data_IF_572553636820
#
_entry.id   IF_572553636820
#
_cell.length_a   1.000
_cell.length_b   1.000
_cell.length_c   1.000
_cell.angle_alpha   90.00
_cell.angle_beta   90.00
_cell.angle_gamma   90.00
#
_symmetry.space_group_name_H-M   'P 1'
#
loop_
_entity.id
_entity.type
_entity.pdbx_description
1 polymer ?
#
# COMPACT_ATOMS: atom_id res chain seq x y z
N UNK A 1 1.22 18.36 -10.27
CA UNK A 1 2.41 18.91 -9.82
C UNK A 1 3.25 18.37 -8.37
N UNK A 2 4.10 17.72 -8.37
CA UNK A 2 4.65 17.32 -7.11
C UNK A 2 5.21 18.82 -6.39
N UNK A 3 5.23 19.26 -5.60
CA UNK A 3 6.11 20.36 -5.14
C UNK A 3 6.83 19.99 -3.40
N UNK A 4 7.04 18.47 -3.43
CA UNK A 4 7.90 18.28 -2.46
C UNK A 4 9.61 17.92 -2.97
N UNK A 5 10.33 18.71 -2.65
CA UNK A 5 11.71 18.65 -2.80
C UNK A 5 12.36 17.94 -1.06
N UNK A 6 13.26 16.81 -1.34
CA UNK A 6 14.23 16.21 -0.24
C UNK A 6 15.73 16.56 -0.43
N UNK A 7 15.92 17.75 -0.03
CA UNK A 7 17.55 17.80 0.23
C UNK A 7 18.34 17.16 1.38
N UNK A 8 19.45 16.01 0.91
CA UNK A 8 20.38 15.20 2.05
C UNK A 8 21.11 16.01 1.73
N UNK A 9 21.94 16.58 2.68
CA UNK A 9 23.42 17.01 2.89
C UNK A 9 23.91 16.06 3.81
N UNK A 10 25.11 15.34 3.76
CA UNK A 10 25.93 15.25 4.55
C UNK A 10 26.41 13.31 4.09
N UNK A 11 26.69 12.15 4.66
CA UNK A 11 27.11 10.70 3.91
C UNK A 11 25.64 10.43 3.18
N UNK A 12 25.99 9.72 2.00
CA UNK A 12 25.01 8.83 1.44
C UNK A 12 23.89 8.04 2.44
N UNK A 13 22.80 8.48 2.62
CA UNK A 13 21.58 7.29 3.27
C UNK A 13 21.71 6.31 2.04
N UNK A 14 21.21 5.23 2.55
CA UNK A 14 20.38 3.79 1.74
C UNK A 14 18.80 4.55 0.99
N UNK A 15 18.74 6.05 1.06
CA UNK A 15 17.29 5.82 0.48
C UNK A 15 17.58 6.55 -0.31
N UNK A 16 16.75 5.75 -1.37
CA UNK A 16 16.61 5.99 -3.12
C UNK A 16 15.23 6.98 -3.19
N UNK A 17 14.35 6.82 -2.73
CA UNK A 17 13.13 7.90 -2.60
C UNK A 17 12.26 8.22 -1.30
N UNK A 18 11.86 9.29 -1.67
CA UNK A 18 10.84 9.72 -0.44
C UNK A 18 9.94 10.43 -0.78
N UNK A 19 8.60 10.46 -0.03
CA UNK A 19 7.42 11.08 -0.64
C UNK A 19 6.83 11.61 0.75
N UNK A 20 6.11 12.73 0.96
CA UNK A 20 5.42 13.25 2.27
C UNK A 20 3.97 13.44 1.76
N UNK A 21 3.35 13.45 2.33
CA UNK A 21 2.01 13.33 2.56
C UNK A 21 1.56 15.14 3.42
N UNK A 22 2.14 16.28 2.22
CA UNK A 22 2.02 17.40 2.44
C UNK A 22 0.19 17.95 2.33
N UNK A 23 -0.53 17.25 1.65
CA UNK A 23 -1.83 17.28 1.60
C UNK A 23 -2.73 16.77 2.64
N UNK A 24 -2.30 16.03 3.53
CA UNK A 24 -3.04 15.51 5.04
C UNK A 24 -2.97 16.29 6.36
N UNK A 25 -4.23 16.44 6.95
CA UNK A 25 -4.29 16.65 8.07
C UNK A 25 -2.75 16.23 9.36
N UNK A 26 -2.77 16.72 10.22
CA UNK A 26 -1.23 16.54 10.72
C UNK A 26 -1.12 15.50 11.29
N UNK A 27 -2.17 14.74 12.26
CA UNK A 27 -2.48 13.35 12.78
C UNK A 27 -2.37 12.31 11.36
N UNK A 28 -2.84 12.60 10.00
CA UNK A 28 -2.79 11.39 8.74
C UNK A 28 -1.05 12.01 8.33
N UNK A 29 -0.49 12.78 8.45
CA UNK A 29 0.55 13.39 7.29
C UNK A 29 2.02 12.15 7.97
N UNK A 30 2.27 11.26 6.65
CA UNK A 30 3.44 10.58 6.70
C UNK A 30 4.18 10.17 5.57
N UNK A 31 5.27 10.02 6.02
CA UNK A 31 6.78 10.13 5.01
C UNK A 31 6.90 8.49 4.39
N UNK A 32 7.38 8.37 3.90
CA UNK A 32 7.43 7.07 2.91
C UNK A 32 8.70 6.96 2.21
N UNK A 33 9.32 6.50 2.88
CA UNK A 33 10.85 5.84 2.57
C UNK A 33 11.37 4.70 1.36
N UNK A 34 11.64 4.74 0.36
CA UNK A 34 12.41 3.27 -0.17
C UNK A 34 13.55 3.53 0.21
N UNK A 35 14.29 2.40 0.89
CA UNK A 35 15.84 2.34 0.71
C UNK A 35 16.50 1.12 -0.08
N UNK A 36 17.64 1.54 -0.18
CA UNK A 36 18.40 0.18 -0.95
C UNK A 36 19.20 -0.13 -0.10
N UNK A 37 19.46 -1.65 0.14
CA UNK A 37 20.67 -1.68 0.49
C UNK A 37 21.11 -3.35 0.54
N UNK A 38 22.63 -3.18 -0.24
CA UNK A 38 22.72 -4.71 -0.76
C UNK A 38 21.92 -5.14 -1.89
N UNK A 39 21.87 -4.57 -2.56
CA UNK A 39 20.61 -4.48 -3.78
C UNK A 39 19.11 -4.85 -3.04
N UNK A 40 18.95 -4.91 -2.25
CA UNK A 40 17.83 -4.85 -1.92
C UNK A 40 16.98 -3.79 -1.57
N UNK A 41 15.29 -3.84 -1.41
CA UNK A 41 14.55 -2.68 -1.24
C UNK A 41 13.29 -3.01 -0.22
N UNK A 42 13.62 -1.97 0.40
CA UNK A 42 12.40 -1.70 2.04
C UNK A 42 11.74 -0.46 1.72
N UNK A 43 10.43 -0.90 1.88
CA UNK A 43 9.55 0.58 1.89
C UNK A 43 9.51 0.72 3.47
N UNK A 44 9.96 2.06 4.16
CA UNK A 44 9.39 2.72 5.37
C UNK A 44 8.22 3.59 5.31
N UNK A 45 7.28 3.57 6.17
CA UNK A 45 6.06 4.84 6.46
C UNK A 45 6.39 5.12 8.16
N UNK A 46 6.63 6.35 7.76
CA UNK A 46 7.15 7.00 9.49
C UNK A 46 5.85 8.51 9.91
N UNK A 47 5.60 8.44 10.65
CA UNK A 47 4.62 9.74 10.98
C UNK A 47 5.72 10.92 10.47
N UNK A 48 5.21 11.96 9.66
CA UNK A 48 5.88 13.36 9.75
C UNK A 48 5.80 14.12 11.14
N UNK A 49 5.24 14.07 11.88
CA UNK A 49 4.63 14.74 12.58
C UNK A 49 4.93 13.50 14.28
N UNK A 50 4.77 13.96 15.20
CA UNK A 50 4.46 12.82 16.33
C UNK A 50 2.90 12.88 16.68
N UNK A 51 2.25 13.59 16.05
CA UNK A 51 0.38 13.56 16.00
C UNK A 51 0.22 12.62 15.19
N UNK A 52 0.95 12.25 13.59
CA UNK A 52 0.25 10.54 13.51
C UNK A 52 1.08 9.76 13.62
N UNK A 53 1.64 9.41 14.74
CA UNK A 53 1.97 8.09 15.35
C UNK A 53 1.07 6.97 15.20
N UNK A 54 -0.25 7.35 16.17
CA UNK A 54 -1.09 6.77 16.17
C UNK A 54 -1.71 6.37 14.66
N UNK A 55 -1.54 6.81 13.66
CA UNK A 55 -1.73 6.23 12.12
C UNK A 55 -1.20 5.69 11.62
N UNK A 56 0.08 5.87 12.23
CA UNK A 56 1.18 4.61 11.91
C UNK A 56 0.83 3.47 12.38
N UNK A 57 0.40 3.25 13.57
CA UNK A 57 0.13 1.99 14.31
C UNK A 57 -1.37 1.49 13.83
N UNK A 58 -1.99 2.26 13.50
CA UNK A 58 -3.56 1.69 13.21
C UNK A 58 -2.84 0.65 11.53
N UNK A 59 -1.82 1.23 10.88
CA UNK A 59 -1.20 -0.06 9.62
C UNK A 59 -1.20 -1.05 10.45
N UNK A 60 -0.57 -1.74 11.20
CA UNK A 60 -0.51 -2.70 11.54
C UNK A 60 -1.98 -3.70 11.83
N UNK A 61 -2.94 -3.08 12.85
CA UNK A 61 -4.07 -3.60 12.78
C UNK A 61 -4.43 -3.60 11.68
N UNK A 62 -4.83 -2.71 10.78
CA UNK A 62 -5.08 -2.93 9.46
C UNK A 62 -4.85 -3.92 8.56
N UNK A 63 -3.01 -4.42 8.30
CA UNK A 63 -2.59 -5.54 8.43
C UNK A 63 -3.23 -6.53 8.67
N UNK A 64 -3.51 -7.29 10.06
CA UNK A 64 -4.22 -7.81 10.46
C UNK A 64 -5.40 -8.15 10.39
N UNK A 65 -6.08 -7.22 10.34
CA UNK A 65 -7.60 -7.27 9.45
C UNK A 65 -8.00 -7.66 7.90
N UNK A 66 -6.96 -7.30 7.63
CA UNK A 66 -7.30 -7.54 5.98
C UNK A 66 -6.62 -8.99 5.74
N UNK A 67 -5.54 -9.57 6.24
CA UNK A 67 -4.72 -10.54 6.25
C UNK A 67 -5.81 -11.91 6.59
N UNK A 68 -6.27 -11.48 7.33
CA UNK A 68 -7.93 -12.51 7.97
C UNK A 68 -8.68 -12.32 7.26
N UNK A 69 -9.81 -11.17 6.73
CA UNK A 69 -10.69 -11.31 5.48
C UNK A 69 -10.19 -11.76 4.66
N UNK A 70 -8.76 -11.55 4.10
CA UNK A 70 -8.81 -12.59 2.26
C UNK A 70 -8.33 -13.31 2.76
N UNK A 71 -8.04 -14.61 3.48
CA UNK A 71 -7.75 -15.34 3.72
C UNK A 71 -8.37 -16.96 3.20
N UNK A 72 -7.78 -17.33 2.15
CA UNK A 72 -8.51 -18.34 0.90
C UNK A 72 -9.08 -17.71 -0.20
N UNK A 73 -8.58 -16.15 -0.47
CA UNK A 73 -8.82 -15.54 -1.64
C UNK A 73 -7.83 -15.75 -2.10
N UNK A 74 -7.45 -15.10 -2.98
CA UNK A 74 -6.40 -14.73 -4.59
C UNK A 74 -6.10 -13.33 -4.35
N UNK A 75 -5.85 -12.85 -3.29
CA UNK A 75 -5.55 -11.63 -2.86
C UNK A 75 -4.39 -12.24 -1.42
N UNK A 76 -3.48 -11.85 -1.70
CA UNK A 76 -2.09 -11.27 -0.48
C UNK A 76 -2.52 -10.36 0.47
N UNK A 77 -2.22 -9.91 1.22
CA UNK A 77 -1.44 -8.68 1.70
C UNK A 77 -0.26 -8.74 2.06
N UNK A 78 0.26 -7.32 1.54
CA UNK A 78 1.60 -7.21 2.27
C UNK A 78 1.94 -7.22 3.75
N UNK A 79 2.93 -7.36 4.28
CA UNK A 79 3.59 -7.08 5.34
C UNK A 79 4.00 -6.61 5.93
N UNK A 80 4.17 -6.18 7.08
CA UNK A 80 4.13 -4.69 7.75
C UNK A 80 4.98 -5.46 9.25
N UNK A 81 5.75 -4.95 9.52
CA UNK A 81 6.44 -4.88 10.74
C UNK A 81 6.98 -3.56 11.38
N UNK A 82 6.06 -3.52 12.89
CA UNK A 82 6.62 -2.29 13.40
C UNK A 82 7.09 -1.99 14.33
N UNK A 83 8.25 -1.10 14.12
CA UNK A 83 9.14 -1.09 14.84
C UNK A 83 9.24 0.36 15.48
N UNK A 84 9.95 0.78 16.52
CA UNK A 84 10.47 2.13 17.22
C UNK A 84 11.85 2.74 16.37
N UNK A 85 11.86 3.71 16.70
CA UNK A 85 13.11 4.92 16.53
C UNK A 85 13.97 4.75 17.72
N UNK A 86 14.89 5.76 17.74
CA UNK A 86 15.53 6.05 18.72
C UNK A 86 14.68 6.70 19.73
N UNK A 87 13.73 7.81 19.36
CA UNK A 87 13.10 8.85 20.25
C UNK A 87 11.69 7.99 20.66
N UNK A 88 11.55 6.45 20.25
CA UNK A 88 10.13 5.87 20.56
C UNK A 88 9.11 5.98 19.55
N UNK A 89 9.34 7.30 18.63
CA UNK A 89 8.31 6.94 17.06
C UNK A 89 8.02 5.74 16.62
N UNK A 90 6.88 5.66 16.60
CA UNK A 90 6.53 3.91 15.53
C UNK A 90 6.91 4.39 14.52
N UNK A 91 7.85 3.20 13.58
CA UNK A 91 7.53 3.04 11.94
C UNK A 91 6.89 1.42 11.52
N UNK A 92 6.39 1.92 9.89
CA UNK A 92 6.38 0.60 9.87
C UNK A 92 7.38 0.17 8.55
N UNK A 93 8.22 -1.17 8.80
CA UNK A 93 8.65 -1.37 7.69
C UNK A 93 8.39 -2.35 6.70
N UNK A 94 7.95 -2.40 5.46
CA UNK A 94 7.28 -3.37 4.48
C UNK A 94 8.42 -3.73 3.79
N UNK A 95 8.09 -5.24 3.14
CA UNK A 95 9.10 -5.17 2.40
C UNK A 95 8.71 -4.75 0.98
N UNK A 96 9.53 -4.39 -0.14
CA UNK A 96 9.55 -4.17 -1.29
C UNK A 96 9.53 -5.14 -2.45
N UNK A 97 8.34 -5.15 -3.02
CA UNK A 97 7.92 -6.11 -4.26
C UNK A 97 8.57 -6.14 -5.37
N UNK A 98 9.76 -6.51 -5.29
CA UNK A 98 10.43 -6.25 -6.62
C UNK A 98 10.12 -7.08 -7.89
N UNK A 99 10.24 -6.66 -9.02
CA UNK A 99 9.86 -6.93 -10.26
C UNK A 99 8.16 -6.99 -10.49
N UNK A 100 7.13 -6.66 -9.29
CA UNK A 100 5.57 -6.47 -9.33
C UNK A 100 5.81 -5.43 -10.20
N UNK A 101 4.60 -5.70 -11.29
CA UNK A 101 3.55 -4.84 -11.96
C UNK A 101 2.48 -4.28 -11.08
N UNK A 102 1.66 -2.92 -11.08
CA UNK A 102 0.27 -3.16 -10.68
C UNK A 102 -0.38 -3.23 -11.52
N UNK A 103 -1.79 -3.83 -10.58
CA UNK A 103 -2.50 -3.71 -11.45
C UNK A 103 -3.48 -2.87 -12.60
N UNK A 104 -3.13 -1.68 -12.14
CA UNK A 104 -3.15 -0.46 -13.07
C UNK A 104 -2.05 -0.63 -14.43
N UNK A 105 -1.60 -1.02 -14.49
CA UNK A 105 -0.28 -1.31 -15.52
C UNK A 105 -0.51 -2.29 -16.31
N UNK A 106 -1.28 -3.48 -15.61
CA UNK A 106 -1.73 -4.34 -16.53
C UNK A 106 -2.97 -4.00 -17.22
N UNK A 107 -4.18 -3.25 -16.23
CA UNK A 107 -5.00 -3.15 -17.25
C UNK A 107 -4.77 -2.01 -18.47
N UNK A 108 -3.92 -1.15 -18.39
CA UNK A 108 -3.46 0.13 -19.29
C UNK A 108 -2.80 -0.98 -20.35
N UNK A 109 -2.06 -1.64 -20.40
CA UNK A 109 -1.59 -2.77 -21.15
C UNK A 109 -2.46 -2.94 -22.41
N UNK A 110 -3.86 -3.86 -21.66
CA UNK A 110 -4.46 -4.45 -22.22
C UNK A 110 -5.40 -3.63 -23.15
N UNK A 111 -5.73 -2.49 -22.47
CA UNK A 111 -6.26 -1.36 -23.80
C UNK A 111 -5.37 -0.64 -24.64
N UNK A 112 -4.32 -0.83 -24.67
CA UNK A 112 -3.65 0.03 -25.32
C UNK A 112 -3.06 -1.80 -26.76
N UNK A 113 -3.47 -2.48 -26.06
CA UNK A 113 -3.35 -3.82 -27.03
C UNK A 113 -4.17 -4.10 -27.90
N UNK A 114 -5.44 -3.64 -27.31
CA UNK A 114 -7.36 -3.50 -27.76
C UNK A 114 -7.26 -5.40 -27.37
N UNK A 115 -6.52 -5.83 -26.17
CA UNK A 115 -6.96 -7.28 -25.70
C UNK A 115 -7.91 -7.00 -24.72
N UNK A 116 -9.31 -6.97 -25.47
CA UNK A 116 -10.27 -7.65 -24.26
C UNK A 116 -10.68 -8.49 -23.42
N UNK A 117 -10.29 -9.73 -23.94
CA UNK A 117 -10.27 -10.51 -23.09
C UNK A 117 -9.39 -10.99 -21.78
N UNK A 118 -8.07 -10.19 -22.00
CA UNK A 118 -7.25 -10.04 -21.11
C UNK A 118 -7.78 -9.06 -20.21
N UNK A 119 -8.17 -7.83 -20.32
CA UNK A 119 -8.87 -6.92 -19.40
C UNK A 119 -10.02 -7.86 -18.46
N UNK A 120 -11.05 -8.40 -19.36
CA UNK A 120 -12.23 -8.84 -18.50
C UNK A 120 -11.87 -9.55 -17.86
N UNK A 121 -10.60 -10.50 -17.90
CA UNK A 121 -10.10 -11.81 -17.13
C UNK A 121 -9.23 -10.93 -15.84
N UNK A 122 -8.85 -10.00 -15.91
CA UNK A 122 -7.91 -9.37 -14.86
C UNK A 122 -9.24 -8.69 -13.82
N UNK A 123 -9.97 -7.36 -14.78
CA UNK A 123 -11.07 -6.94 -14.14
C UNK A 123 -12.03 -7.85 -13.24
N UNK A 124 -12.35 -8.92 -13.81
CA UNK A 124 -13.40 -9.97 -13.18
C UNK A 124 -12.69 -10.70 -11.89
N UNK A 125 -11.46 -11.05 -12.22
CA UNK A 125 -10.74 -11.41 -10.71
C UNK A 125 -10.83 -10.03 -10.22
N UNK A 126 -10.50 -8.95 -9.75
CA UNK A 126 -10.27 -7.86 -9.55
C UNK A 126 -11.73 -7.49 -8.10
N UNK A 127 -13.24 -7.90 -9.56
CA UNK A 127 -14.14 -7.88 -8.48
C UNK A 127 -14.72 -9.16 -7.67
N UNK A 128 -14.08 -10.14 -7.95
CA UNK A 128 -14.26 -11.20 -6.85
C UNK A 128 -13.25 -10.83 -6.19
N UNK A 129 -12.30 -10.20 -5.68
CA UNK A 129 -11.45 -10.14 -4.46
C UNK A 129 -12.34 -8.61 -3.88
N UNK A 130 -12.71 -7.59 -4.17
CA UNK A 130 -13.16 -6.55 -3.90
C UNK A 130 -14.46 -7.36 -3.20
N UNK A 131 -15.19 -8.04 -3.56
CA UNK A 131 -16.45 -8.58 -2.89
C UNK A 131 -16.08 -9.76 -2.07
N UNK A 132 -15.19 -10.08 -1.61
CA UNK A 132 -14.18 -11.51 -1.08
C UNK A 132 -14.65 -11.05 1.02
N UNK A 133 -15.79 -11.96 1.21
CA UNK A 133 -15.83 -11.35 2.53
C UNK A 133 -16.28 -10.11 2.71
N UNK A 134 -16.82 -8.88 1.70
CA UNK A 134 -16.76 -8.07 2.21
C UNK A 134 -18.02 -7.25 2.87
N UNK A 135 -18.99 -8.31 3.36
CA UNK A 135 -20.01 -7.89 4.28
C UNK A 135 -19.73 -8.29 5.52
N UNK A 136 -20.22 -6.67 6.87
CA UNK A 136 -19.79 -7.04 8.15
C UNK A 136 -18.49 -6.61 8.43
N UNK A 137 -17.35 -6.74 7.26
CA UNK A 137 -15.97 -6.12 7.50
C UNK A 137 -15.43 -5.25 7.59
N UNK A 138 -14.62 -4.73 7.56
CA UNK A 138 -13.80 -3.16 7.82
C UNK A 138 -13.41 -3.40 6.16
N UNK A 139 -13.82 -1.62 5.56
CA UNK A 139 -14.17 -1.79 4.49
C UNK A 139 -12.34 -0.74 4.15
N UNK A 140 -11.36 -0.96 2.80
CA UNK A 140 -10.26 -0.13 2.55
C UNK A 140 -10.70 0.77 1.22
N UNK A 141 -10.60 1.59 1.15
CA UNK A 141 -10.88 2.57 0.10
C UNK A 141 -9.78 2.85 -1.42
N UNK A 142 -8.25 2.66 -0.40
CA UNK A 142 -7.42 2.35 -1.11
C UNK A 142 -7.50 0.84 -2.02
N UNK A 143 -8.23 0.09 -2.07
CA UNK A 143 -8.17 -1.76 -2.54
C UNK A 143 -8.49 -0.93 -4.29
N UNK A 144 -7.63 -0.19 -4.89
CA UNK A 144 -7.74 0.32 -6.40
C UNK A 144 -6.60 -0.10 -7.17
N UNK A 145 -6.63 -0.36 -7.97
CA UNK A 145 -5.65 -0.57 -9.07
C UNK A 145 -4.27 -0.59 -9.33
N UNK A 146 -3.84 0.50 -8.68
CA UNK A 146 -2.37 1.20 -8.15
C UNK A 146 -1.94 0.38 -6.74
N UNK A 147 -2.97 0.08 -6.05
CA UNK A 147 -2.58 -0.42 -4.85
C UNK A 147 -2.20 -2.08 -4.58
N UNK A 148 -2.51 -2.59 -5.85
CA UNK A 148 -2.66 -3.78 -5.69
C UNK A 148 -1.34 -4.49 -7.09
N UNK A 149 -0.23 -5.41 -6.39
CA UNK A 149 0.92 -5.51 -6.77
C UNK A 149 0.83 -7.11 -7.52
N UNK A 150 1.39 -6.83 -8.81
CA UNK A 150 1.41 -8.35 -9.89
C UNK A 150 2.33 -9.15 -9.44
N UNK A 151 2.99 -10.25 -9.30
CA UNK A 151 4.24 -11.01 -9.70
C UNK A 151 3.30 -12.75 -10.22
N UNK A 152 3.10 -13.00 -11.50
CA UNK A 152 2.59 -13.74 -12.05
C UNK A 152 1.19 -14.55 -11.45
N UNK A 153 0.94 -15.31 -10.47
CA UNK A 153 -0.25 -15.67 -10.65
C UNK A 153 -0.33 -15.08 -9.17
N UNK A 154 0.40 -14.36 -8.51
CA UNK A 154 0.27 -13.87 -7.05
C UNK A 154 -0.29 -12.15 -7.13
N UNK A 155 -1.22 -12.21 -6.64
CA UNK A 155 -1.54 -10.49 -6.37
C UNK A 155 -1.51 -10.20 -4.74
N UNK A 156 -0.97 -8.91 -4.62
CA UNK A 156 -0.38 -8.82 -3.35
C UNK A 156 -0.75 -7.07 -2.75
N UNK A 157 -1.90 -6.84 -2.17
CA UNK A 157 -2.29 -5.64 -1.52
C UNK A 157 -1.19 -4.61 -0.91
N UNK A 158 -1.12 -3.53 -1.08
CA UNK A 158 0.28 -2.85 -0.69
C UNK A 158 -0.14 -1.70 -0.15
N UNK A 159 -1.02 -1.13 -0.32
CA UNK A 159 -1.73 -0.07 0.80
C UNK A 159 -2.94 0.03 1.43
N UNK A 160 -2.96 0.27 2.46
CA UNK A 160 -4.33 -0.06 3.48
C UNK A 160 -4.63 0.96 4.78
N UNK A 161 -3.89 2.24 4.52
CA UNK A 161 -4.30 3.44 5.18
C UNK A 161 -5.54 3.89 5.30
N UNK A 162 -6.23 3.54 4.57
CA UNK A 162 -7.75 4.57 4.44
C UNK A 162 -9.09 3.24 5.00
N UNK A 163 -9.39 3.16 5.74
CA UNK A 163 -10.43 2.74 6.24
C UNK A 163 -11.21 2.59 6.71
N UNK A 164 -12.80 1.68 6.72
CA UNK A 164 -13.79 1.89 7.56
C UNK A 164 -14.54 1.09 7.58
N UNK A 165 -15.66 1.11 8.43
CA UNK A 165 -16.43 0.06 8.64
C UNK A 165 -17.83 0.73 8.30
N UNK A 166 -18.27 1.35 7.95
CA UNK A 166 -19.25 2.04 7.32
C UNK A 166 -20.02 2.51 6.54
N UNK A 167 -19.57 1.94 5.65
CA UNK A 167 -19.62 1.63 4.29
C UNK A 167 -19.38 0.17 3.51
N UNK A 168 -20.46 0.16 2.82
CA UNK A 168 -19.96 -1.46 1.97
C UNK A 168 -19.70 -1.23 0.47
N UNK A 169 -18.98 -2.44 0.53
CA UNK A 169 -18.60 -2.58 -1.04
C UNK A 169 -18.64 -1.47 -2.24
N UNK A 170 -20.73 -1.83 -2.16
CA UNK A 170 -20.98 -1.07 -3.70
C UNK A 170 -21.20 0.60 -3.21
N UNK A 171 -20.55 1.02 -2.20
CA UNK A 171 -20.58 2.76 -2.20
C UNK A 171 -19.03 2.85 -1.64
N UNK A 172 -17.74 2.01 -1.86
CA UNK A 172 -16.72 2.58 -2.13
C UNK A 172 -16.49 2.28 -3.89
#
# INVERSE_FOLDING_TARGET
YSNSFLVMTGPMTDIVYSRFSNDRAEHLSIRTDILEKDGKHTVRKYPATPAAAAHIEALAENECVFTERFKGSTLSVNRLELKRNPDGLPFAEIEYLENSRTLEELLDECLQNNDEAGFDKLFDRYCKIAAWKAEGTKQDYDLTFPNICVQGDIWTMIDYEWTTDKLTPQQI
#
